data_IF_618396574052
#
_entry.id   IF_618396574052
#
_cell.length_a   1.000
_cell.length_b   1.000
_cell.length_c   1.000
_cell.angle_alpha   90.00
_cell.angle_beta   90.00
_cell.angle_gamma   90.00
#
_symmetry.space_group_name_H-M   'P 1'
#
loop_
_entity.id
_entity.type
_entity.pdbx_description
1 polymer ?
#
# COMPACT_ATOMS: atom_id res chain seq x y z
N UNK A 1 -2.08 1.81 -24.45
CA UNK A 1 -1.33 2.57 -24.62
C UNK A 1 -0.37 2.50 -23.80
N UNK A 2 0.90 1.79 -24.52
CA UNK A 2 2.10 1.63 -23.57
C UNK A 2 2.83 2.99 -23.52
N UNK A 3 2.28 4.01 -23.15
CA UNK A 3 2.78 5.12 -22.69
C UNK A 3 3.29 5.41 -20.86
N UNK A 4 3.79 5.95 -20.30
CA UNK A 4 4.33 5.79 -19.18
C UNK A 4 3.45 7.04 -18.15
N UNK A 5 2.91 6.53 -17.45
CA UNK A 5 2.16 7.57 -16.34
C UNK A 5 0.68 6.87 -16.01
N UNK A 6 0.26 5.45 -16.40
CA UNK A 6 -0.64 4.56 -15.73
C UNK A 6 -1.75 5.60 -15.68
N UNK A 7 -3.02 5.16 -15.26
CA UNK A 7 -4.22 5.90 -15.07
C UNK A 7 -4.01 7.39 -15.32
N UNK A 8 -3.17 7.90 -15.21
CA UNK A 8 -2.96 9.01 -15.63
C UNK A 8 -2.93 9.60 -17.03
N UNK A 9 -2.17 8.96 -18.31
CA UNK A 9 -1.89 9.40 -19.31
C UNK A 9 -3.57 8.43 -20.22
N UNK A 10 -3.29 7.19 -19.50
CA UNK A 10 -4.73 6.62 -20.14
C UNK A 10 -5.63 7.77 -20.58
N UNK A 11 -6.15 8.43 -19.23
CA UNK A 11 -7.34 9.51 -19.03
C UNK A 11 -6.90 10.66 -19.71
N UNK A 12 -6.07 10.74 -19.99
CA UNK A 12 -5.91 12.14 -20.42
C UNK A 12 -6.05 11.60 -22.29
N UNK A 13 -5.73 10.79 -22.30
CA UNK A 13 -6.10 10.35 -24.32
C UNK A 13 -7.83 10.19 -23.96
N UNK A 14 -8.20 9.49 -23.16
CA UNK A 14 -9.58 9.54 -22.91
C UNK A 14 -10.52 10.52 -22.84
N UNK A 15 -10.62 11.07 -21.61
CA UNK A 15 -11.70 12.02 -21.22
C UNK A 15 -10.91 13.47 -21.42
N UNK A 16 -9.59 13.80 -21.79
CA UNK A 16 -9.41 15.02 -22.14
C UNK A 16 -8.08 15.54 -20.28
N UNK A 17 -8.12 16.89 -20.38
CA UNK A 17 -7.28 17.45 -19.45
C UNK A 17 -7.65 17.53 -18.34
N UNK A 18 -9.16 17.81 -18.00
CA UNK A 18 -9.39 18.02 -16.77
C UNK A 18 -9.03 17.14 -15.98
N UNK A 19 -10.31 16.02 -16.76
CA UNK A 19 -10.62 14.53 -15.97
C UNK A 19 -9.17 13.34 -15.57
N UNK A 20 -7.99 14.10 -16.55
CA UNK A 20 -7.06 13.58 -16.21
C UNK A 20 -6.18 14.19 -15.27
N UNK A 21 -6.33 15.47 -15.23
CA UNK A 21 -5.59 15.87 -14.05
C UNK A 21 -6.41 15.91 -12.58
N UNK A 22 -7.34 15.09 -12.78
CA UNK A 22 -8.42 14.76 -11.10
C UNK A 22 -7.81 13.53 -11.15
N UNK A 23 -7.58 12.77 -11.88
CA UNK A 23 -6.81 11.49 -11.82
C UNK A 23 -5.92 11.47 -11.15
N UNK A 24 -4.77 12.59 -11.97
CA UNK A 24 -3.47 12.59 -11.49
C UNK A 24 -3.54 12.60 -10.10
N UNK A 25 -4.10 13.96 -9.53
CA UNK A 25 -4.29 14.24 -8.36
C UNK A 25 -4.26 13.13 -7.43
N UNK A 26 -5.78 12.63 -7.78
CA UNK A 26 -5.92 10.72 -6.95
C UNK A 26 -4.91 10.17 -7.24
N UNK A 27 -4.54 9.41 -8.22
CA UNK A 27 -2.72 8.93 -7.99
C UNK A 27 -1.77 9.67 -7.42
N UNK A 28 -1.26 10.17 -6.92
CA UNK A 28 -0.33 11.26 -5.85
C UNK A 28 -0.86 11.31 -4.74
N UNK A 29 -2.00 11.16 -4.40
CA UNK A 29 -2.74 10.97 -3.21
C UNK A 29 -2.49 9.63 -2.91
N UNK A 30 -2.81 8.81 -3.52
CA UNK A 30 -2.89 7.29 -3.44
C UNK A 30 -1.15 6.87 -3.14
N UNK A 31 -0.50 7.52 -3.54
CA UNK A 31 0.86 6.97 -3.91
C UNK A 31 1.36 7.72 -2.61
N UNK A 32 1.06 8.97 -2.16
CA UNK A 32 1.55 9.09 -0.80
C UNK A 32 1.11 9.09 0.36
N UNK A 33 -0.10 8.59 0.36
CA UNK A 33 -0.60 7.90 1.68
C UNK A 33 0.02 6.50 1.57
N UNK A 34 0.18 5.92 0.57
CA UNK A 34 0.35 4.46 0.64
C UNK A 34 1.63 4.67 1.20
N UNK A 35 2.53 5.44 0.68
CA UNK A 35 3.97 5.40 1.42
C UNK A 35 4.09 5.93 2.66
N UNK A 36 3.39 6.61 3.20
CA UNK A 36 3.35 6.97 4.28
C UNK A 36 2.81 5.74 5.67
N UNK A 37 1.81 4.92 4.96
CA UNK A 37 1.28 3.59 5.90
C UNK A 37 2.48 2.85 5.69
N UNK A 38 2.25 2.54 4.85
CA UNK A 38 4.24 1.60 4.51
C UNK A 38 5.19 2.11 5.53
N UNK A 39 5.39 3.41 5.40
CA UNK A 39 6.94 3.85 6.03
C UNK A 39 6.48 3.44 7.79
N UNK A 40 4.88 3.53 8.11
CA UNK A 40 5.11 3.29 9.91
C UNK A 40 4.79 1.98 9.97
N UNK A 41 4.63 0.89 9.27
CA UNK A 41 4.62 -0.25 8.94
C UNK A 41 6.06 -0.75 9.45
N UNK A 42 6.62 -0.08 8.95
CA UNK A 42 8.38 -0.32 9.00
C UNK A 42 8.92 0.24 10.07
N UNK A 43 8.40 1.28 10.90
CA UNK A 43 8.90 2.13 12.05
C UNK A 43 8.05 0.78 13.20
N UNK A 44 7.42 0.45 13.00
CA UNK A 44 6.63 -0.88 13.50
C UNK A 44 7.63 -2.09 13.92
N UNK A 45 8.05 -2.52 12.78
CA UNK A 45 8.60 -3.85 12.80
C UNK A 45 10.51 -3.40 13.81
N UNK A 46 10.94 -1.70 12.97
CA UNK A 46 11.54 -1.66 13.63
C UNK A 46 11.82 -1.45 15.02
N UNK A 47 10.98 -1.25 15.80
CA UNK A 47 10.54 -0.93 17.25
C UNK A 47 10.73 -2.46 17.81
N UNK A 48 10.20 -3.88 17.10
CA UNK A 48 10.07 -4.88 17.04
C UNK A 48 11.65 -6.02 17.11
N UNK A 49 12.52 -5.19 16.36
CA UNK A 49 13.99 -5.54 16.70
C UNK A 49 14.62 -5.09 17.53
N UNK A 50 14.60 -4.04 18.05
CA UNK A 50 15.84 -3.36 18.76
C UNK A 50 14.58 -3.37 20.37
N UNK A 51 13.43 -3.86 20.41
CA UNK A 51 13.14 -3.72 21.25
C UNK A 51 12.37 -2.23 22.24
N UNK A 52 12.16 -1.55 21.28
CA UNK A 52 11.17 -0.09 21.71
C UNK A 52 9.75 -0.25 20.80
N UNK A 53 8.91 0.39 21.96
CA UNK A 53 7.62 0.83 21.49
C UNK A 53 7.48 1.24 20.24
N UNK A 54 8.09 0.95 19.25
CA UNK A 54 7.70 1.55 17.64
C UNK A 54 8.44 3.03 17.73
N UNK A 55 8.89 3.55 16.43
CA UNK A 55 9.73 4.65 16.08
C UNK A 55 8.85 5.94 16.50
N UNK A 56 8.09 5.87 17.62
CA UNK A 56 7.18 6.82 18.02
C UNK A 56 7.40 7.44 19.36
N UNK A 57 7.73 9.04 19.37
CA UNK A 57 7.99 10.34 20.00
C UNK A 57 7.14 10.99 20.43
N UNK A 58 6.65 11.25 21.24
CA UNK A 58 5.83 12.25 22.33
C UNK A 58 6.10 13.37 21.85
N UNK A 59 5.71 14.74 21.92
CA UNK A 59 5.88 15.72 21.67
C UNK A 59 4.91 16.48 22.04
N UNK A 60 5.09 17.19 23.38
CA UNK A 60 3.58 17.53 24.01
C UNK A 60 2.32 16.28 23.36
N UNK A 61 1.24 17.15 22.93
CA UNK A 61 -0.07 16.54 22.76
C UNK A 61 0.50 15.89 21.22
N UNK A 62 1.18 16.08 20.45
CA UNK A 62 1.58 15.60 18.88
C UNK A 62 2.55 14.27 19.18
N UNK A 63 1.91 13.45 18.58
CA UNK A 63 2.51 11.76 18.60
C UNK A 63 3.33 11.91 16.83
N UNK A 64 4.66 12.07 17.50
CA UNK A 64 5.53 11.87 15.82
C UNK A 64 6.16 10.52 15.78
N UNK A 65 6.19 9.70 14.65
CA UNK A 65 6.81 8.30 14.30
C UNK A 65 8.24 8.76 13.54
N UNK A 66 9.05 8.90 14.17
CA UNK A 66 10.40 9.62 13.84
C UNK A 66 11.36 8.27 12.84
N UNK A 67 10.47 6.53 13.09
CA UNK A 67 11.32 6.11 12.33
C UNK A 67 10.20 6.12 10.83
N UNK A 68 9.49 6.28 10.96
CA UNK A 68 8.71 6.75 9.63
C UNK A 68 9.80 7.64 8.99
N UNK A 69 10.06 8.82 9.82
CA UNK A 69 10.53 9.63 8.89
C UNK A 69 11.70 9.70 8.11
N UNK A 70 12.65 8.29 9.19
CA UNK A 70 14.32 7.98 8.96
C UNK A 70 14.18 7.17 7.57
N UNK A 71 13.29 6.52 7.25
CA UNK A 71 12.82 5.51 6.52
C UNK A 71 12.67 6.59 4.86
N UNK A 72 11.55 7.38 5.21
CA UNK A 72 11.05 8.31 4.10
C UNK A 72 12.79 9.10 3.68
N UNK A 73 13.14 9.48 4.40
CA UNK A 73 14.34 10.33 4.34
C UNK A 73 15.26 9.68 3.86
N UNK A 74 15.82 8.53 3.90
CA UNK A 74 16.78 7.94 3.46
C UNK A 74 16.70 7.33 2.06
N UNK A 75 15.15 6.87 1.76
CA UNK A 75 14.76 6.36 0.53
C UNK A 75 14.71 7.81 -0.62
N UNK A 76 14.22 8.74 0.10
CA UNK A 76 14.27 10.41 -0.95
C UNK A 76 15.80 10.45 -1.64
N UNK A 77 16.70 10.32 0.07
CA UNK A 77 18.30 10.60 -0.66
C UNK A 77 18.76 9.60 -1.68
N UNK A 78 18.46 8.46 -1.53
CA UNK A 78 18.48 7.30 -2.33
C UNK A 78 18.38 7.57 -3.68
N UNK A 79 17.23 8.16 -4.20
CA UNK A 79 16.16 8.62 -4.85
C UNK A 79 16.42 9.96 -5.81
N UNK A 80 17.32 10.43 -4.64
CA UNK A 80 17.94 12.07 -5.41
C UNK A 80 19.15 11.58 -6.10
N UNK A 81 20.05 10.73 -5.51
CA UNK A 81 21.36 10.25 -5.65
C UNK A 81 21.15 9.37 -7.47
N UNK A 82 20.25 9.61 -7.82
CA UNK A 82 20.00 8.97 -8.96
C UNK A 82 20.10 7.06 -9.01
N UNK A 83 20.04 6.47 -7.45
CA UNK A 83 20.26 4.98 -7.90
C UNK A 83 19.10 4.45 -8.45
N UNK A 84 20.20 3.81 -9.56
CA UNK A 84 19.15 2.53 -10.76
C UNK A 84 19.25 1.06 -9.45
N UNK A 85 18.55 1.13 -9.05
CA UNK A 85 18.12 -0.42 -8.63
C UNK A 85 18.38 -1.75 -9.89
N UNK A 86 19.43 -2.00 -9.70
CA UNK A 86 19.49 -2.86 -10.21
C UNK A 86 18.29 -4.41 -10.59
N UNK A 87 17.85 -4.64 -11.84
CA UNK A 87 16.78 -5.63 -11.62
C UNK A 87 17.46 -6.90 -10.68
N UNK A 88 18.96 -7.08 -10.55
CA UNK A 88 19.62 -8.00 -10.08
C UNK A 88 18.59 -7.86 -8.50
N UNK A 89 19.45 -7.12 -8.37
CA UNK A 89 18.65 -6.54 -6.48
C UNK A 89 17.10 -6.42 -6.22
N UNK A 90 16.51 -6.15 -7.13
CA UNK A 90 15.27 -6.19 -6.58
C UNK A 90 14.66 -7.51 -7.01
N UNK A 91 14.96 -8.06 -7.85
CA UNK A 91 14.87 -9.47 -7.87
C UNK A 91 15.14 -10.35 -6.79
N UNK A 92 16.61 -10.45 -5.76
CA UNK A 92 17.25 -10.60 -4.64
C UNK A 92 16.16 -10.43 -3.38
N UNK A 93 15.49 -8.67 -3.04
CA UNK A 93 15.02 -8.25 -2.49
C UNK A 93 13.45 -9.03 -2.48
N UNK A 94 12.93 -9.20 -3.81
CA UNK A 94 11.79 -9.89 -3.99
C UNK A 94 11.85 -11.79 -3.42
N UNK A 95 13.09 -12.12 -3.79
CA UNK A 95 13.08 -13.12 -3.37
C UNK A 95 13.43 -13.80 -1.67
N UNK A 96 13.97 -12.18 -1.14
CA UNK A 96 13.42 -12.46 0.42
C UNK A 96 12.16 -11.73 0.98
N UNK A 97 11.46 -11.18 0.72
CA UNK A 97 10.49 -11.07 1.10
C UNK A 97 9.49 -11.97 0.91
N UNK A 98 9.42 -12.79 -0.63
CA UNK A 98 8.82 -14.26 -0.61
C UNK A 98 9.13 -15.43 0.21
N UNK A 99 10.69 -15.71 0.55
CA UNK A 99 10.78 -16.18 1.79
C UNK A 99 10.40 -16.34 2.65
N UNK A 100 10.50 -14.84 3.28
CA UNK A 100 9.81 -14.52 4.72
C UNK A 100 8.51 -15.04 4.97
N UNK A 101 7.64 -14.26 3.63
CA UNK A 101 6.21 -15.09 3.72
C UNK A 101 6.08 -15.99 3.72
N UNK A 102 6.80 -17.18 2.93
CA UNK A 102 6.92 -18.51 3.20
C UNK A 102 7.25 -18.83 4.33
N UNK A 103 7.99 -18.34 5.05
CA UNK A 103 8.69 -18.98 6.31
C UNK A 103 7.77 -18.36 7.33
N UNK A 104 6.65 -17.87 7.53
CA UNK A 104 5.46 -17.13 7.99
C UNK A 104 4.36 -18.37 7.87
N UNK A 105 4.25 -18.82 6.79
CA UNK A 105 3.49 -19.80 6.63
C UNK A 105 3.65 -21.47 6.87
N UNK A 106 5.14 -21.90 6.81
CA UNK A 106 5.56 -23.17 6.82
C UNK A 106 5.74 -23.10 8.55
N UNK A 107 6.22 -21.85 9.02
CA UNK A 107 6.55 -21.84 10.74
C UNK A 107 5.32 -22.49 11.65
N UNK A 108 4.18 -21.03 10.92
CA UNK A 108 3.22 -20.96 11.78
C UNK A 108 2.09 -21.71 11.26
N UNK A 109 1.78 -22.89 10.27
CA UNK A 109 1.08 -24.02 10.46
C UNK A 109 1.26 -24.79 11.81
N UNK A 110 2.35 -25.11 12.35
CA UNK A 110 2.57 -25.44 13.24
C UNK A 110 2.26 -25.80 14.56
N UNK A 111 2.09 -24.06 14.49
CA UNK A 111 0.99 -23.16 15.85
C UNK A 111 -0.35 -22.81 15.66
N UNK A 112 -0.81 -23.94 14.73
CA UNK A 112 -2.36 -23.31 14.39
C UNK A 112 -2.69 -24.41 15.64
N UNK A 113 -4.04 -23.51 16.24
CA UNK A 113 -5.20 -23.61 16.93
C UNK A 113 -6.22 -24.07 16.69
N UNK A 114 -7.19 -25.15 16.16
CA UNK A 114 -8.04 -25.19 15.45
C UNK A 114 -9.63 -24.18 16.43
N UNK A 115 -9.27 -24.45 17.83
CA UNK A 115 -10.25 -23.18 18.41
C UNK A 115 -10.65 -22.00 18.07
N UNK A 116 -9.43 -21.42 17.44
CA UNK A 116 -9.38 -19.67 16.90
C UNK A 116 -10.65 -19.88 15.62
N UNK A 117 -10.76 -20.68 14.85
CA UNK A 117 -11.03 -21.03 13.74
C UNK A 117 -13.11 -20.86 14.22
N UNK A 118 -13.25 -21.02 15.53
CA UNK A 118 -14.73 -21.24 16.02
C UNK A 118 -15.09 -19.82 17.04
N UNK A 119 -16.15 -18.96 16.63
CA UNK A 119 -16.87 -18.86 15.45
C UNK A 119 -16.20 -18.21 14.46
N UNK A 120 -16.16 -18.57 13.10
CA UNK A 120 -15.63 -18.01 12.06
C UNK A 120 -16.11 -16.87 11.21
N UNK A 121 -16.89 -16.60 12.11
CA UNK A 121 -17.86 -15.40 11.41
C UNK A 121 -18.37 -14.64 13.00
N UNK A 122 -17.51 -14.08 14.06
CA UNK A 122 -18.25 -13.77 15.10
C UNK A 122 -19.42 -13.07 15.54
N UNK A 123 -19.96 -13.15 16.19
CA UNK A 123 -21.49 -12.22 15.95
C UNK A 123 -21.28 -10.88 15.98
N UNK A 124 -22.32 -10.02 15.08
CA UNK A 124 -22.10 -8.55 15.30
C UNK A 124 -22.41 -8.00 16.31
N UNK A 125 -20.96 -7.30 16.87
CA UNK A 125 -21.53 -6.40 17.97
C UNK A 125 -21.71 -4.89 17.10
N UNK A 126 -22.77 -4.08 18.46
CA UNK A 126 -22.94 -2.76 17.62
C UNK A 126 -21.81 -1.68 17.77
N UNK A 127 -21.06 -1.32 16.51
CA UNK A 127 -20.09 -0.15 16.41
C UNK A 127 -20.95 0.64 16.49
N UNK A 128 -19.71 1.85 16.76
CA UNK A 128 -20.57 2.99 17.15
C UNK A 128 -21.27 3.83 15.92
N UNK A 129 -22.98 4.20 15.97
CA UNK A 129 -23.00 4.83 15.54
C UNK A 129 -22.42 6.11 14.42
N UNK A 130 -21.96 5.99 13.91
CA UNK A 130 -21.37 7.03 12.98
C UNK A 130 -23.04 7.63 12.40
N UNK A 131 -23.19 8.94 12.37
CA UNK A 131 -24.09 9.85 12.06
C UNK A 131 -23.47 11.14 10.91
N UNK A 132 -24.29 11.16 10.26
CA UNK A 132 -23.85 11.76 9.22
C UNK A 132 -22.83 11.47 8.28
N UNK A 133 -21.60 12.84 7.89
CA UNK A 133 -20.62 12.65 7.14
C UNK A 133 -19.56 11.25 7.42
N UNK A 134 -20.03 10.60 8.43
CA UNK A 134 -19.35 9.70 9.15
C UNK A 134 -19.72 7.71 8.77
N UNK A 135 -20.87 8.44 8.33
CA UNK A 135 -21.62 7.35 7.67
C UNK A 135 -21.21 6.11 6.72
N UNK A 136 -21.62 5.00 6.68
CA UNK A 136 -20.45 4.01 5.55
C UNK A 136 -21.76 4.05 4.63
N UNK A 137 -20.90 4.24 2.96
CA UNK A 137 -21.84 4.04 2.24
C UNK A 137 -22.90 2.62 1.70
N UNK A 138 -22.23 1.91 2.93
CA UNK A 138 -22.99 0.92 3.29
C UNK A 138 -24.25 0.73 3.80
N UNK A 139 -24.07 1.47 5.14
CA UNK A 139 -25.04 1.67 5.83
C UNK A 139 -26.22 2.36 5.11
N UNK A 140 -25.22 3.15 4.42
CA UNK A 140 -26.40 4.58 3.58
C UNK A 140 -27.53 3.62 2.89
N UNK A 141 -26.88 2.84 2.01
CA UNK A 141 -27.72 2.22 0.92
C UNK A 141 -28.36 0.86 1.65
N UNK A 142 -28.18 0.18 2.81
CA UNK A 142 -28.86 -1.57 2.84
C UNK A 142 -29.50 -1.26 4.13
N UNK A 143 -29.39 -0.05 5.40
CA UNK A 143 -29.75 0.80 6.46
C UNK A 143 -29.30 -0.84 7.06
N UNK A 144 -28.05 -1.41 7.15
CA UNK A 144 -27.55 -2.06 8.05
C UNK A 144 -27.09 -1.10 9.03
N UNK A 145 -26.90 -1.72 10.25
CA UNK A 145 -26.06 -0.92 11.56
C UNK A 145 -24.70 -1.12 11.59
N UNK A 146 -23.50 -0.29 11.23
CA UNK A 146 -22.30 -0.40 11.62
C UNK A 146 -21.65 -1.79 12.75
N UNK A 147 -21.56 -2.49 12.44
CA UNK A 147 -21.11 -3.45 13.19
C UNK A 147 -19.38 -3.85 12.62
N UNK A 148 -18.38 -4.17 13.84
CA UNK A 148 -17.22 -4.62 13.72
C UNK A 148 -17.46 -6.09 13.18
N UNK A 149 -18.28 -6.53 13.19
CA UNK A 149 -18.36 -8.10 13.24
C UNK A 149 -19.31 -8.31 12.49
N UNK A 150 -19.82 -9.81 12.18
CA UNK A 150 -20.95 -10.22 11.18
C UNK A 150 -20.00 -10.60 9.68
N UNK A 151 -21.55 -9.93 8.94
CA UNK A 151 -21.13 -10.36 7.41
C UNK A 151 -20.45 -8.69 7.44
N UNK A 152 -21.02 -7.55 7.98
CA UNK A 152 -21.03 -6.35 7.68
C UNK A 152 -19.36 -6.20 8.34
N UNK A 153 -18.82 -6.85 9.56
CA UNK A 153 -17.57 -6.52 9.50
C UNK A 153 -16.58 -7.49 8.38
N UNK A 154 -16.87 -8.47 7.85
CA UNK A 154 -16.21 -8.93 6.63
C UNK A 154 -16.42 -8.25 5.43
N UNK A 155 -17.16 -7.49 5.03
CA UNK A 155 -17.02 -6.54 3.67
C UNK A 155 -16.47 -4.92 4.35
N UNK A 156 -16.50 -4.79 5.46
CA UNK A 156 -15.63 -3.69 5.88
C UNK A 156 -13.78 -4.37 6.20
N UNK A 157 -13.62 -5.19 6.43
CA UNK A 157 -12.15 -5.99 6.34
C UNK A 157 -11.66 -5.85 4.95
N UNK A 158 -12.89 -6.74 3.86
CA UNK A 158 -12.29 -6.82 2.63
C UNK A 158 -11.92 -5.76 2.07
N UNK A 159 -12.74 -4.41 2.56
CA UNK A 159 -12.45 -2.70 1.60
C UNK A 159 -11.30 -2.50 2.69
N UNK A 160 -10.71 -2.78 3.64
CA UNK A 160 -9.50 -2.37 4.34
C UNK A 160 -8.40 -3.14 3.56
N UNK A 161 -8.40 -4.88 3.61
CA UNK A 161 -7.62 -5.44 2.94
C UNK A 161 -7.24 -5.13 1.63
N UNK A 162 -8.12 -4.54 0.53
CA UNK A 162 -7.66 -3.94 -0.53
C UNK A 162 -6.90 -3.07 -1.02
N UNK A 163 -6.38 -2.63 0.45
CA UNK A 163 -4.95 -1.54 0.41
C UNK A 163 -3.61 -2.24 0.30
N UNK A 164 -3.89 -3.79 0.37
CA UNK A 164 -2.71 -4.75 0.58
C UNK A 164 -2.52 -5.22 -0.92
N UNK A 165 -3.30 -4.76 -1.85
CA UNK A 165 -3.20 -4.66 -3.57
C UNK A 165 -2.77 -4.01 -4.23
N UNK A 166 -2.73 -2.39 -3.60
CA UNK A 166 -2.73 -1.24 -4.63
C UNK A 166 -0.80 -1.22 -5.02
N UNK A 167 -0.96 -1.22 -6.09
CA UNK A 167 0.52 -1.13 -6.84
C UNK A 167 0.90 -2.22 -7.46
N UNK A 168 -0.25 -3.33 -8.17
CA UNK A 168 -0.25 -3.72 -9.25
C UNK A 168 0.01 -2.61 -10.30
N UNK A 169 -0.88 -1.51 -10.38
CA UNK A 169 -0.75 -0.64 -11.42
C UNK A 169 0.23 0.20 -11.96
N UNK A 170 1.54 0.25 -10.26
CA UNK A 170 2.64 0.52 -10.67
C UNK A 170 3.25 0.07 -11.95
N UNK A 171 2.99 -1.42 -12.04
CA UNK A 171 3.59 -2.75 -13.00
C UNK A 171 3.36 -1.21 -14.57
N UNK A 172 1.98 -1.22 -14.76
CA UNK A 172 1.79 -0.39 -15.84
C UNK A 172 2.32 0.92 -16.42
N UNK A 173 3.22 1.20 -15.27
CA UNK A 173 3.63 2.50 -15.65
C UNK A 173 5.46 2.07 -16.19
N UNK A 174 5.45 1.10 -15.85
CA UNK A 174 6.53 0.47 -16.29
C UNK A 174 7.08 0.18 -17.67
N UNK A 175 5.25 0.37 -18.72
CA UNK A 175 5.03 -0.85 -19.56
C UNK A 175 6.64 -0.39 -20.95
N UNK A 176 6.97 1.35 -20.88
CA UNK A 176 7.65 1.23 -21.88
C UNK A 176 8.86 0.79 -21.32
N UNK A 177 9.52 0.22 -20.46
CA UNK A 177 10.51 -0.09 -19.69
C UNK A 177 10.63 -1.99 -20.32
N UNK A 178 9.61 -2.35 -21.05
CA UNK A 178 9.24 -3.25 -21.00
C UNK A 178 9.18 -3.38 -23.04
N UNK A 179 10.31 -5.15 -23.04
CA UNK A 179 10.36 -5.47 -24.68
C UNK A 179 9.04 -5.56 -25.72
N UNK A 180 8.08 -6.19 -24.69
CA UNK A 180 6.94 -6.80 -25.54
C UNK A 180 5.87 -6.42 -24.00
N UNK A 181 5.37 -5.13 -24.35
CA UNK A 181 4.58 -4.79 -23.34
C UNK A 181 3.18 -4.90 -23.25
N UNK A 182 2.31 -5.02 -24.49
CA UNK A 182 1.14 -5.34 -24.89
C UNK A 182 0.62 -7.20 -24.14
N UNK A 183 1.77 -7.70 -24.41
CA UNK A 183 1.74 -9.34 -24.05
C UNK A 183 2.36 -9.33 -22.47
N UNK A 184 3.29 -8.91 -21.84
CA UNK A 184 4.07 -8.90 -20.73
C UNK A 184 3.67 -8.54 -19.53
N UNK A 185 2.93 -7.13 -20.11
CA UNK A 185 2.25 -6.06 -18.36
C UNK A 185 1.19 -7.13 -18.31
N UNK A 186 0.25 -7.40 -19.37
CA UNK A 186 -1.02 -8.43 -18.91
C UNK A 186 -0.64 -9.51 -17.64
N UNK A 187 0.14 -9.87 -18.62
CA UNK A 187 0.41 -11.42 -17.95
C UNK A 187 1.58 -11.17 -16.57
N UNK A 188 1.94 -10.18 -16.06
CA UNK A 188 2.67 -10.09 -14.94
C UNK A 188 1.84 -9.91 -14.22
N UNK A 189 0.76 -8.47 -14.29
CA UNK A 189 -0.20 -8.09 -13.40
C UNK A 189 -1.11 -9.01 -12.91
N UNK A 190 -1.65 -10.41 -13.76
CA UNK A 190 -1.77 -11.20 -13.48
C UNK A 190 -1.70 -12.32 -12.97
N UNK A 191 -0.53 -12.65 -13.06
CA UNK A 191 0.50 -13.80 -12.48
C UNK A 191 0.43 -13.41 -10.80
N UNK A 192 1.08 -11.80 -11.07
CA UNK A 192 1.49 -11.43 -9.46
C UNK A 192 0.25 -11.11 -8.86
N UNK A 193 -1.00 -10.87 -9.31
CA UNK A 193 -2.15 -10.79 -8.48
C UNK A 193 -2.41 -12.01 -7.58
N UNK A 194 -2.68 -13.51 -8.91
CA UNK A 194 -2.77 -14.53 -8.61
C UNK A 194 -1.91 -15.70 -7.40
N UNK A 195 -0.67 -15.15 -7.78
CA UNK A 195 0.60 -15.69 -6.52
C UNK A 195 0.03 -14.38 -5.28
N UNK A 196 0.05 -13.17 -5.31
CA UNK A 196 0.09 -12.75 -4.19
C UNK A 196 -1.25 -13.14 -3.26
N UNK A 197 -2.52 -13.25 -3.84
CA UNK A 197 -3.82 -13.53 -3.25
C UNK A 197 -3.50 -15.16 -3.05
N UNK A 198 -3.08 -16.21 -3.51
CA UNK A 198 -2.71 -17.34 -2.60
C UNK A 198 -2.19 -16.78 -1.65
N UNK A 199 -0.62 -16.68 -1.61
CA UNK A 199 0.02 -16.04 -0.46
C UNK A 199 -0.89 -15.72 0.67
N UNK A 200 -1.44 -14.39 0.49
CA UNK A 200 -2.69 -13.55 1.29
C UNK A 200 -3.54 -14.45 1.94
N UNK A 201 -3.86 -15.73 1.46
CA UNK A 201 -4.88 -16.16 1.83
C UNK A 201 -4.23 -17.29 3.21
N UNK A 202 -2.81 -17.97 2.50
CA UNK A 202 -2.61 -18.27 3.41
C UNK A 202 -1.59 -17.77 4.41
N UNK A 203 -1.41 -17.04 4.41
CA UNK A 203 -0.74 -15.76 5.22
C UNK A 203 -2.43 -15.86 6.76
N UNK A 204 -3.50 -15.08 6.24
CA UNK A 204 -4.20 -15.01 7.01
C UNK A 204 -4.95 -15.83 7.77
N UNK A 205 -5.14 -17.61 6.61
CA UNK A 205 -5.24 -18.68 7.31
C UNK A 205 -4.45 -19.52 9.07
N UNK A 206 -3.23 -18.61 8.21
CA UNK A 206 -1.71 -19.33 9.75
C UNK A 206 -2.48 -18.72 10.51
N UNK A 207 -2.35 -16.96 10.64
CA UNK A 207 -2.35 -15.81 11.68
C UNK A 207 -3.64 -16.05 12.80
N UNK A 208 -4.80 -16.46 11.78
CA UNK A 208 -5.86 -16.93 12.24
C UNK A 208 -6.23 -17.48 12.95
N UNK A 209 -5.62 -19.12 12.63
CA UNK A 209 -5.13 -20.26 13.70
C UNK A 209 -4.03 -19.81 14.14
N UNK A 210 -3.23 -19.16 14.30
CA UNK A 210 -2.21 -19.23 15.57
C UNK A 210 -2.60 -18.33 16.63
N UNK A 211 -3.08 -16.86 16.63
CA UNK A 211 -3.92 -16.02 17.65
C UNK A 211 -5.09 -16.00 16.94
N UNK A 212 -6.20 -15.65 18.60
CA UNK A 212 -7.54 -15.37 18.21
C UNK A 212 -7.67 -13.65 17.86
N UNK A 213 -8.52 -13.96 16.93
CA UNK A 213 -8.78 -11.80 16.47
C UNK A 213 -8.47 -11.10 17.99
N UNK A 214 -9.35 -11.75 18.87
CA UNK A 214 -9.77 -10.65 20.04
C UNK A 214 -8.03 -10.99 20.98
N UNK A 215 -7.31 -11.40 20.85
CA UNK A 215 -5.99 -11.24 21.46
C UNK A 215 -5.26 -10.31 20.93
N UNK A 216 -4.91 -10.49 19.27
CA UNK A 216 -4.52 -9.32 18.73
C UNK A 216 -4.41 -8.03 18.97
N UNK A 217 -5.77 -7.76 19.38
CA UNK A 217 -5.19 -6.00 20.24
C UNK A 217 -5.08 -5.85 21.39
N UNK A 218 -4.54 -6.91 22.13
CA UNK A 218 -4.18 -6.37 23.37
C UNK A 218 -2.96 -7.20 23.76
N UNK A 219 -2.28 -7.63 22.59
CA UNK A 219 -0.49 -7.57 22.90
C UNK A 219 0.18 -6.32 23.79
N UNK A 220 0.44 -6.47 24.92
CA UNK A 220 1.27 -5.61 25.18
C UNK A 220 2.33 -5.21 25.17
N UNK A 221 2.84 -4.24 24.97
CA UNK A 221 4.42 -3.95 24.28
C UNK A 221 5.03 -3.28 22.69
N UNK A 222 3.60 -3.57 22.39
CA UNK A 222 3.94 -3.62 20.92
C UNK A 222 2.50 -2.25 20.37
N UNK A 223 2.98 -1.48 19.91
CA UNK A 223 1.83 -0.13 19.61
C UNK A 223 0.77 -0.56 18.53
N UNK A 224 1.05 -1.51 17.40
CA UNK A 224 0.33 -2.09 16.51
C UNK A 224 0.53 -3.24 16.08
N UNK A 225 -0.12 -4.16 15.72
CA UNK A 225 -0.39 -5.52 15.92
C UNK A 225 0.48 -5.67 14.42
N UNK A 226 1.62 -6.54 14.44
CA UNK A 226 2.35 -7.00 12.55
C UNK A 226 1.92 -8.26 12.75
N UNK A 227 2.69 -9.11 11.86
CA UNK A 227 3.37 -10.21 11.62
C UNK A 227 4.00 -10.70 12.88
N UNK A 228 4.57 -9.76 12.90
CA UNK A 228 6.05 -10.65 13.86
C UNK A 228 5.32 -10.81 15.54
N UNK A 229 4.09 -10.29 15.94
CA UNK A 229 3.44 -10.08 16.96
C UNK A 229 2.29 -11.69 17.17
N UNK A 230 1.95 -12.25 16.29
CA UNK A 230 1.69 -13.77 16.40
C UNK A 230 2.55 -14.93 16.82
N UNK A 231 3.63 -14.39 16.34
CA UNK A 231 5.00 -15.02 16.55
C UNK A 231 5.46 -15.12 18.15
N UNK A 232 5.20 -13.70 18.46
CA UNK A 232 5.61 -13.32 20.28
C UNK A 232 4.54 -13.52 20.63
N UNK A 233 3.19 -13.57 20.46
CA UNK A 233 2.07 -14.46 21.16
C UNK A 233 1.89 -15.55 21.95
N UNK A 234 2.73 -16.27 21.12
CA UNK A 234 2.99 -18.09 20.70
C UNK A 234 4.30 -17.90 21.39
N UNK A 235 5.21 -17.50 22.04
CA UNK A 235 6.29 -17.79 22.68
C UNK A 235 7.71 -17.79 21.49
N UNK A 236 7.70 -17.01 20.39
CA UNK A 236 8.40 -17.78 18.95
C UNK A 236 9.20 -16.64 18.58
N UNK A 237 10.05 -16.38 19.99
CA UNK A 237 10.67 -14.48 19.68
C UNK A 237 12.17 -14.84 18.65
N UNK A 238 12.53 -15.96 18.41
CA UNK A 238 13.31 -16.01 17.27
C UNK A 238 12.64 -15.85 15.89
N UNK A 239 11.59 -16.21 15.82
CA UNK A 239 11.01 -16.38 14.24
C UNK A 239 10.43 -15.08 14.50
N UNK A 240 10.04 -14.29 15.64
CA UNK A 240 9.48 -12.62 14.93
C UNK A 240 10.85 -11.98 14.71
N UNK A 241 12.18 -12.12 15.32
CA UNK A 241 13.20 -11.58 15.04
C UNK A 241 13.54 -11.53 13.46
N UNK A 242 13.10 -12.80 12.83
CA UNK A 242 13.53 -12.74 10.71
C UNK A 242 12.48 -12.38 10.64
N UNK A 243 11.32 -12.24 10.95
CA UNK A 243 10.02 -11.41 10.13
C UNK A 243 10.29 -10.27 10.30
N UNK A 244 10.79 -9.80 11.56
CA UNK A 244 10.48 -8.12 11.13
C UNK A 244 12.02 -7.85 10.73
N UNK A 245 13.33 -8.35 10.71
CA UNK A 245 14.23 -7.86 9.72
C UNK A 245 13.65 -8.51 8.33
N UNK A 246 13.26 -9.11 8.04
CA UNK A 246 12.61 -9.26 6.31
C UNK A 246 11.72 -8.33 6.11
N UNK A 247 10.81 -7.81 7.14
CA UNK A 247 10.18 -6.80 6.80
C UNK A 247 10.61 -5.40 6.89
N UNK A 248 11.37 -5.22 7.24
CA UNK A 248 12.36 -4.05 7.41
C UNK A 248 12.93 -4.08 6.01
N UNK A 249 13.36 -5.06 5.66
CA UNK A 249 13.95 -5.00 3.77
C UNK A 249 13.37 -4.94 2.92
N UNK A 250 12.02 -5.95 3.07
CA UNK A 250 10.71 -6.21 2.48
C UNK A 250 10.44 -4.39 2.07
N UNK A 251 9.79 -3.96 3.03
CA UNK A 251 9.00 -2.45 3.31
C UNK A 251 9.97 -1.09 2.95
N UNK A 252 10.93 -1.38 2.89
CA UNK A 252 12.10 -0.16 2.56
C UNK A 252 11.72 0.20 1.26
N UNK A 253 12.01 -1.56 0.14
CA UNK A 253 11.72 -1.37 -1.07
C UNK A 253 10.47 -0.80 -1.63
N UNK A 254 9.43 -1.20 -0.79
CA UNK A 254 7.70 -0.38 -0.97
C UNK A 254 7.64 0.76 -1.15
N UNK A 255 8.46 1.24 0.19
CA UNK A 255 8.41 2.78 -0.19
C UNK A 255 8.88 3.31 -0.88
N UNK A 256 9.86 3.08 -1.57
CA UNK A 256 10.92 3.52 -2.29
C UNK A 256 10.22 3.38 -3.90
N UNK A 257 9.54 2.43 -3.90
CA UNK A 257 8.79 2.16 -5.52
C UNK A 257 7.30 3.00 -5.69
N UNK A 258 6.48 3.08 -4.58
CA UNK A 258 5.61 3.92 -4.26
C UNK A 258 6.20 5.41 -4.52
N UNK A 259 7.15 5.96 -3.73
CA UNK A 259 7.73 7.41 -3.92
C UNK A 259 8.08 7.44 -5.47
N UNK A 260 9.19 6.45 -5.94
CA UNK A 260 9.16 6.71 -7.49
C UNK A 260 7.99 7.16 -8.52
N UNK A 261 6.93 6.20 -8.34
CA UNK A 261 6.13 6.06 -8.86
C UNK A 261 5.07 8.14 -8.86
N UNK A 262 4.97 8.14 -7.38
CA UNK A 262 4.53 9.82 -7.27
C UNK A 262 5.41 10.54 -8.06
N UNK A 263 6.70 10.66 -8.31
CA UNK A 263 7.84 10.96 -8.52
C UNK A 263 7.57 10.92 -10.09
N UNK A 264 7.74 10.08 -10.70
CA UNK A 264 6.99 9.88 -12.64
C UNK A 264 5.75 10.56 -12.39
N UNK A 265 4.71 10.47 -12.08
CA UNK A 265 3.52 11.08 -12.34
C UNK A 265 3.60 12.15 -12.18
N UNK A 266 4.20 13.25 -10.94
CA UNK A 266 3.94 14.45 -11.20
C UNK A 266 5.06 14.93 -12.20
N UNK A 267 6.17 14.27 -12.63
CA UNK A 267 6.94 14.45 -13.82
C UNK A 267 6.32 14.48 -14.92
N UNK A 268 5.39 13.46 -15.31
CA UNK A 268 4.38 13.41 -16.43
C UNK A 268 3.94 14.71 -16.25
N UNK A 269 2.39 15.11 -15.26
CA UNK A 269 1.80 15.94 -15.30
C UNK A 269 2.57 17.47 -15.62
N UNK A 270 4.24 17.29 -15.14
CA UNK A 270 4.52 18.69 -14.84
C UNK A 270 5.25 18.92 -16.96
N UNK A 271 5.18 17.96 -17.10
CA UNK A 271 5.76 17.71 -18.51
C UNK A 271 4.56 18.43 -19.59
N UNK A 272 3.52 17.30 -19.33
CA UNK A 272 2.28 17.80 -19.54
C UNK A 272 1.60 19.53 -19.57
N UNK A 273 1.99 20.08 -18.61
CA UNK A 273 1.90 21.72 -18.64
C UNK A 273 1.01 21.89 -17.57
N UNK A 274 -0.13 20.55 -16.55
CA UNK A 274 -0.82 20.83 -15.63
C UNK A 274 -0.06 21.41 -14.44
N UNK A 275 0.80 21.20 -14.09
CA UNK A 275 2.46 21.44 -13.27
C UNK A 275 3.02 22.71 -13.78
N UNK A 276 3.67 23.24 -12.58
CA UNK A 276 4.67 24.24 -13.09
C UNK A 276 5.86 23.67 -13.76
N UNK A 277 6.52 23.77 -15.16
CA UNK A 277 7.48 23.09 -15.84
C UNK A 277 8.83 23.13 -14.97
N UNK A 278 8.92 23.91 -13.92
CA UNK A 278 10.14 24.07 -13.10
C UNK A 278 10.22 22.68 -12.50
N UNK A 279 9.35 21.91 -11.99
CA UNK A 279 9.33 20.75 -11.76
C UNK A 279 10.03 19.74 -11.95
N UNK A 280 9.98 19.76 -13.47
CA UNK A 280 10.39 19.24 -14.48
C UNK A 280 11.84 18.81 -14.53
N UNK A 281 12.34 20.08 -14.29
CA UNK A 281 13.95 20.37 -14.51
C UNK A 281 14.38 18.86 -13.66
N UNK A 282 15.27 18.12 -14.48
CA UNK A 282 16.66 17.05 -13.68
C UNK A 282 17.79 18.12 -13.28
N UNK A 283 18.16 17.24 -12.17
CA UNK A 283 19.50 17.67 -11.55
C UNK A 283 20.68 16.88 -12.47
N UNK A 284 22.00 17.14 -12.03
CA UNK A 284 22.76 16.16 -12.76
C UNK A 284 23.12 14.80 -12.52
N UNK A 285 22.14 14.17 -11.91
CA UNK A 285 22.37 12.88 -12.20
C UNK A 285 20.72 12.28 -12.99
N UNK A 286 20.10 13.22 -13.40
CA UNK A 286 19.12 12.88 -14.34
C UNK A 286 18.18 12.83 -13.66
N UNK A 287 17.81 13.01 -12.20
CA UNK A 287 16.71 12.83 -11.36
C UNK A 287 16.22 14.47 -11.07
N UNK A 288 14.57 14.42 -11.07
CA UNK A 288 13.62 15.57 -10.94
C UNK A 288 13.75 15.76 -8.88
N UNK A 289 14.81 16.05 -8.64
CA UNK A 289 15.57 16.58 -7.26
C UNK A 289 14.37 17.07 -6.35
N UNK A 290 14.01 18.17 -7.21
CA UNK A 290 12.81 18.77 -6.46
C UNK A 290 11.56 18.58 -5.92
N UNK A 291 10.93 17.33 -7.28
CA UNK A 291 9.79 16.61 -6.90
C UNK A 291 10.32 15.47 -6.07
N UNK A 292 11.55 15.22 -5.62
CA UNK A 292 11.98 14.00 -4.93
C UNK A 292 11.51 14.57 -3.56
N UNK A 293 11.89 15.86 -3.67
CA UNK A 293 12.16 16.58 -1.62
C UNK A 293 10.48 17.00 -1.65
N UNK A 294 9.83 17.38 -2.63
CA UNK A 294 8.61 17.50 -2.30
C UNK A 294 7.42 16.51 -2.12
N UNK A 295 7.78 15.33 -2.68
CA UNK A 295 7.08 14.22 -2.37
C UNK A 295 7.77 13.52 -1.09
N UNK A 296 8.95 13.68 -0.91
CA UNK A 296 9.37 13.13 1.02
C UNK A 296 8.61 14.45 1.61
N UNK A 297 8.80 15.21 1.25
CA UNK A 297 8.05 15.76 2.52
C UNK A 297 6.90 15.86 3.00
N UNK A 298 5.82 15.56 1.78
CA UNK A 298 4.47 15.57 1.62
C UNK A 298 4.31 14.05 2.65
N UNK A 299 5.20 12.83 2.08
CA UNK A 299 5.17 12.00 2.46
C UNK A 299 5.99 11.61 3.89
N UNK A 300 6.19 12.37 4.40
CA UNK A 300 6.93 12.49 5.70
C UNK A 300 5.76 13.21 7.16
N UNK A 301 5.41 14.39 6.38
CA UNK A 301 4.17 15.09 6.98
C UNK A 301 3.21 13.93 7.46
N UNK A 302 2.71 13.97 6.33
CA UNK A 302 1.61 12.32 6.39
C UNK A 302 1.84 11.41 7.26
N UNK A 303 2.74 10.71 7.13
CA UNK A 303 3.03 9.50 8.01
C UNK A 303 3.58 10.01 9.42
N UNK A 304 3.91 11.75 9.67
CA UNK A 304 4.08 11.50 11.01
C UNK A 304 2.72 12.05 11.87
N UNK A 305 1.69 12.53 11.10
CA UNK A 305 0.49 13.32 11.50
C UNK A 305 -0.50 12.55 11.77
N UNK A 306 -0.60 11.68 10.80
CA UNK A 306 -2.22 11.11 10.85
C UNK A 306 -1.81 9.60 11.40
N UNK A 307 -2.92 9.26 12.08
CA UNK A 307 -2.85 7.92 12.62
C UNK A 307 -3.02 6.64 11.08
N UNK A 308 -2.42 5.77 11.73
CA UNK A 308 -2.31 4.35 10.02
C UNK A 308 -3.95 4.30 9.73
N UNK A 309 -4.87 3.91 10.31
CA UNK A 309 -5.98 3.89 10.27
C UNK A 309 -6.88 4.42 9.46
N UNK A 310 -6.59 5.86 9.57
CA UNK A 310 -7.42 6.96 8.66
C UNK A 310 -6.55 7.17 7.31
N UNK A 311 -5.40 6.91 7.67
CA UNK A 311 -4.83 6.67 6.26
C UNK A 311 -4.95 5.26 5.46
N UNK A 312 -5.12 4.19 5.64
CA UNK A 312 -5.79 3.27 4.85
C UNK A 312 -7.11 3.37 4.66
N UNK A 313 -7.81 4.08 4.82
CA UNK A 313 -9.18 4.69 4.91
C UNK A 313 -9.06 5.59 3.53
N UNK A 314 -8.53 6.40 3.46
CA UNK A 314 -8.07 7.37 2.84
C UNK A 314 -7.85 6.92 1.57
N UNK A 315 -6.44 6.00 1.60
CA UNK A 315 -6.22 5.68 0.06
C UNK A 315 -7.09 4.48 -0.68
N UNK A 316 -8.08 3.63 0.07
CA UNK A 316 -8.95 2.92 -0.44
C UNK A 316 -10.01 3.31 -1.00
N UNK A 317 -11.06 4.93 -0.85
CA UNK A 317 -11.66 5.69 -1.07
C UNK A 317 -11.29 5.95 -2.57
N UNK A 318 -9.94 6.26 -2.22
CA UNK A 318 -9.16 7.10 -3.45
C UNK A 318 -8.78 6.23 -4.87
N UNK A 319 -8.05 5.05 -4.35
CA UNK A 319 -8.25 3.87 -5.24
C UNK A 319 -9.13 3.41 -6.21
N UNK A 320 -10.23 3.18 -5.31
CA UNK A 320 -11.80 2.84 -6.08
C UNK A 320 -12.23 3.51 -7.19
N UNK A 321 -12.33 5.00 -6.35
CA UNK A 321 -12.40 5.94 -7.12
C UNK A 321 -12.09 6.08 -8.42
N UNK A 322 -10.35 6.13 -8.37
CA UNK A 322 -9.91 5.56 -9.50
C UNK A 322 -10.10 4.76 -10.44
N UNK A 323 -10.48 3.12 -10.06
CA UNK A 323 -10.72 2.23 -11.03
C UNK A 323 -11.75 2.04 -11.53
N UNK A 324 -13.10 2.71 -10.45
CA UNK A 324 -14.30 2.89 -11.37
C UNK A 324 -13.98 4.20 -12.78
N UNK A 325 -13.67 5.09 -12.67
CA UNK A 325 -13.49 6.22 -13.34
C UNK A 325 -12.42 5.43 -15.00
N UNK A 326 -11.40 4.73 -14.50
CA UNK A 326 -10.81 3.95 -15.77
C UNK A 326 -11.58 2.90 -16.59
N UNK A 327 -12.33 2.17 -15.17
CA UNK A 327 -13.19 0.97 -16.01
C UNK A 327 -14.41 1.68 -16.91
N UNK A 328 -15.20 3.11 -16.73
CA UNK A 328 -15.97 3.53 -17.24
C UNK A 328 -14.96 4.06 -18.67
N UNK A 329 -14.19 4.38 -18.12
CA UNK A 329 -13.09 4.76 -19.84
C UNK A 329 -12.38 3.95 -20.65
N UNK A 330 -13.03 2.99 -20.44
CA UNK A 330 -12.62 1.56 -21.03
C UNK A 330 -14.14 1.07 -21.73
N UNK A 331 -15.13 1.18 -21.11
CA UNK A 331 -16.30 1.10 -21.73
C UNK A 331 -16.80 2.51 -22.98
N UNK A 332 -16.43 3.62 -22.41
CA UNK A 332 -16.33 4.97 -23.40
C UNK A 332 -15.30 4.84 -24.77
N UNK A 333 -14.12 4.38 -24.60
CA UNK A 333 -13.29 4.08 -25.51
C UNK A 333 -14.06 2.62 -26.38
N UNK A 334 -14.45 1.84 -26.19
CA UNK A 334 -14.57 0.53 -26.69
C UNK A 334 -15.77 1.25 -27.59
N UNK A 335 -16.69 1.93 -27.39
CA UNK A 335 -17.83 2.95 -28.25
C UNK A 335 -17.31 3.69 -29.15
N UNK A 336 -16.26 4.93 -28.90
CA UNK A 336 -15.93 5.95 -29.61
C UNK A 336 -14.89 5.74 -30.49
N UNK A 337 -13.72 4.53 -29.94
CA UNK A 337 -12.76 3.98 -30.79
C UNK A 337 -12.62 2.44 -31.14
N UNK A 338 -13.37 1.84 -32.21
CA UNK A 338 -13.49 0.85 -32.55
C UNK A 338 -12.47 0.25 -33.05
N UNK A 339 -11.80 1.06 -33.89
CA UNK A 339 -10.52 0.44 -34.84
C UNK A 339 -9.23 0.74 -33.80
N UNK A 340 -9.26 1.01 -32.25
CA UNK A 340 -8.31 0.12 -31.44
C UNK A 340 -8.27 -1.33 -31.24
N UNK A 341 -7.12 -2.05 -31.79
CA UNK A 341 -6.99 -3.32 -31.39
C UNK A 341 -7.34 -3.49 -30.21
N UNK A 342 -7.79 -5.02 -29.86
CA UNK A 342 -8.32 -5.92 -28.23
C UNK A 342 -7.32 -6.82 -28.05
#
# INVERSE_FOLDING_TARGET
>A
VPVAGSAYTFSYATFGEFLAWIIGWNLLLELAIGAAVVAKGWSSYLGTVFGFAGGTAKFGSAQVDWGALVIVGGVATLIALGTKLSSRFSAVVTAIKVSVVLFVVVVGVFYIKRANYSPFIPKPEAGREAKGIDQSVLSLLTGAHSSHYGWYGVLAGASIVFFAFIGFDIVATMAEETKNPQRDVPRGILASLGIVTLLYVAVAIVLSGMVSYTQLKTVPGHGQANLATAFTANGIHWASKIISIGALAGLTTVVMVLMLGQCRVLFAMARDGLLPRSLAKTGSHGTPVRITVLVALVVAVTASVFPITKLEEMVNVGTLFAFVLVSAGVIVLRRTRPDLER
#
